data_IF_439799373079
#
_entry.id   IF_439799373079
#
_cell.length_a   1.000
_cell.length_b   1.000
_cell.length_c   1.000
_cell.angle_alpha   90.00
_cell.angle_beta   90.00
_cell.angle_gamma   90.00
#
_symmetry.space_group_name_H-M   'P 1'
#
loop_
_entity.id
_entity.type
_entity.pdbx_description
1 polymer ?
#
# COMPACT_ATOMS: atom_id res chain seq x y z
N UNK A 1 10.76 2.99 3.84
CA UNK A 1 11.69 2.96 4.06
C UNK A 1 12.27 4.14 4.87
N UNK A 2 12.33 5.28 5.81
CA UNK A 2 12.66 5.85 6.02
C UNK A 2 14.88 5.64 5.99
N UNK A 3 15.07 7.12 5.98
CA UNK A 3 16.42 6.83 5.44
C UNK A 3 17.11 7.85 7.20
N UNK A 4 16.58 7.68 8.12
CA UNK A 4 16.26 8.36 9.66
C UNK A 4 16.30 7.17 10.18
N UNK A 5 17.87 6.84 10.64
CA UNK A 5 17.95 6.60 12.32
C UNK A 5 17.53 5.17 12.97
N UNK A 6 16.61 4.78 12.70
CA UNK A 6 16.69 3.18 13.57
C UNK A 6 16.99 2.27 12.95
N UNK A 7 17.35 1.32 14.06
CA UNK A 7 18.44 0.06 13.74
C UNK A 7 17.46 -0.95 13.19
N UNK A 8 17.91 -2.05 12.62
CA UNK A 8 17.00 -2.60 11.89
C UNK A 8 16.25 -3.96 13.28
N UNK A 9 14.60 -3.79 13.36
CA UNK A 9 14.15 -4.34 14.38
C UNK A 9 13.31 -5.57 13.54
N UNK A 10 13.50 -6.73 14.80
CA UNK A 10 12.72 -8.04 14.28
C UNK A 10 10.81 -7.60 14.71
N UNK A 11 10.05 -8.01 13.42
CA UNK A 11 8.63 -7.76 13.85
C UNK A 11 7.75 -8.80 14.28
N UNK A 12 7.20 -8.74 15.01
CA UNK A 12 6.32 -10.12 15.71
C UNK A 12 5.18 -10.04 14.19
N UNK A 13 4.63 -11.18 14.56
CA UNK A 13 3.21 -11.22 13.48
C UNK A 13 2.32 -10.19 13.58
N UNK A 14 2.20 -9.75 12.45
CA UNK A 14 0.89 -8.32 12.74
C UNK A 14 0.98 -7.77 11.81
N UNK A 15 0.23 -6.80 11.39
CA UNK A 15 0.11 -5.65 10.14
C UNK A 15 1.00 -5.01 10.28
N UNK A 16 1.43 -4.05 9.53
CA UNK A 16 2.10 -2.83 9.20
C UNK A 16 2.12 -1.83 8.42
N UNK A 17 2.16 -1.06 8.61
CA UNK A 17 2.06 0.31 7.19
C UNK A 17 3.31 1.30 7.62
N UNK A 18 3.88 1.39 6.49
CA UNK A 18 4.72 2.74 6.41
C UNK A 18 4.73 3.72 5.37
N UNK A 19 5.20 4.34 5.78
CA UNK A 19 5.17 5.42 4.85
C UNK A 19 6.92 6.56 4.59
N UNK A 20 7.36 7.80 4.36
CA UNK A 20 8.40 8.12 4.31
C UNK A 20 8.70 8.84 5.67
N UNK A 21 7.93 8.59 6.72
CA UNK A 21 8.38 8.69 8.06
C UNK A 21 9.04 7.16 8.76
N UNK A 22 9.41 7.52 10.38
CA UNK A 22 9.78 6.38 11.27
C UNK A 22 8.78 5.38 10.57
N UNK A 23 9.09 4.37 11.95
CA UNK A 23 7.78 3.24 11.87
C UNK A 23 6.93 3.69 12.98
N UNK A 24 7.11 4.46 13.94
CA UNK A 24 6.89 5.29 15.09
C UNK A 24 5.89 6.12 14.78
N UNK A 25 6.12 6.72 14.26
CA UNK A 25 5.68 8.15 13.69
C UNK A 25 3.80 7.99 13.19
N UNK A 26 3.14 8.86 13.47
CA UNK A 26 1.73 8.72 13.51
C UNK A 26 1.36 9.65 12.80
N UNK A 27 1.13 8.81 11.44
CA UNK A 27 0.81 9.71 10.18
C UNK A 27 -0.95 9.16 10.25
N UNK A 28 -1.74 10.53 9.87
CA UNK A 28 -3.13 9.95 9.57
C UNK A 28 -3.62 8.59 8.37
N UNK A 29 -2.43 9.45 7.23
CA UNK A 29 -2.79 8.47 5.90
C UNK A 29 -2.72 6.85 6.25
N UNK A 30 -1.69 6.87 7.02
CA UNK A 30 -1.04 5.17 7.56
C UNK A 30 -1.94 4.75 8.17
N UNK A 31 -2.53 5.46 9.68
CA UNK A 31 -3.55 4.91 10.95
C UNK A 31 -5.17 5.28 9.58
N UNK A 32 -5.37 5.55 8.66
CA UNK A 32 -6.45 5.00 7.84
C UNK A 32 -6.44 3.76 6.83
N UNK A 33 -5.27 3.42 6.27
CA UNK A 33 -4.91 3.01 5.08
C UNK A 33 -5.12 1.29 6.38
N UNK A 34 -4.14 1.47 7.65
CA UNK A 34 -3.91 0.17 8.58
C UNK A 34 -5.88 0.04 9.07
N UNK A 35 -5.83 0.94 8.93
CA UNK A 35 -7.91 0.57 9.13
C UNK A 35 -8.85 -0.59 8.18
N UNK A 36 -8.47 0.40 7.08
CA UNK A 36 -9.00 -0.34 6.06
C UNK A 36 -8.83 -1.68 5.71
N UNK A 37 -7.29 -1.87 6.02
CA UNK A 37 -6.85 -3.22 5.34
C UNK A 37 -6.95 -4.20 6.71
N UNK A 38 -7.52 -3.94 7.90
CA UNK A 38 -7.38 -4.79 9.02
C UNK A 38 -9.20 -5.09 9.10
N UNK A 39 -10.03 -3.75 8.66
CA UNK A 39 -11.43 -3.84 8.78
C UNK A 39 -11.94 -5.08 7.65
N UNK A 40 -11.59 -4.50 6.15
CA UNK A 40 -12.19 -4.77 5.09
C UNK A 40 -10.95 -6.28 4.05
N UNK A 41 -9.79 -6.04 4.24
CA UNK A 41 -9.17 -7.00 3.22
C UNK A 41 -8.58 -8.42 4.54
N UNK A 42 -8.31 -7.80 5.86
CA UNK A 42 -7.62 -8.84 6.16
C UNK A 42 -8.30 -10.33 6.72
N UNK A 43 -10.05 -9.57 6.86
CA UNK A 43 -11.00 -10.61 7.43
C UNK A 43 -11.20 -11.73 6.36
N UNK A 44 -11.24 -11.20 4.33
CA UNK A 44 -11.22 -11.95 3.66
C UNK A 44 -9.79 -12.81 3.19
N UNK A 45 -8.97 -12.03 3.99
CA UNK A 45 -7.61 -13.62 3.79
C UNK A 45 -8.00 -14.27 4.41
N UNK A 46 -8.40 -14.18 5.39
CA UNK A 46 -8.90 -15.90 6.71
C UNK A 46 -9.89 -17.02 5.84
N UNK A 47 -10.50 -16.74 4.91
CA UNK A 47 -11.45 -17.66 4.49
C UNK A 47 -10.98 -17.97 2.99
N UNK A 48 -10.95 -19.32 2.74
CA UNK A 48 -10.59 -19.74 1.50
C UNK A 48 -11.71 -19.94 0.17
N UNK A 49 -12.61 -19.78 0.85
CA UNK A 49 -14.08 -19.27 -0.04
C UNK A 49 -13.59 -17.76 -1.05
N UNK A 50 -13.51 -17.07 -0.77
CA UNK A 50 -13.17 -15.95 -1.13
C UNK A 50 -11.93 -16.11 -2.18
N UNK A 51 -12.24 -15.73 -3.36
CA UNK A 51 -11.48 -15.86 -4.90
C UNK A 51 -10.44 -14.95 -4.55
N UNK A 52 -9.37 -14.83 -5.17
CA UNK A 52 -7.89 -13.81 -5.34
C UNK A 52 -8.39 -12.73 -6.05
N UNK A 53 -8.86 -12.91 -7.14
CA UNK A 53 -9.86 -11.25 -8.07
C UNK A 53 -10.74 -10.68 -6.59
N UNK A 54 -11.70 -11.40 -5.90
CA UNK A 54 -12.03 -10.16 -5.12
C UNK A 54 -11.40 -9.83 -3.96
N UNK A 55 -10.22 -10.59 -3.74
CA UNK A 55 -9.30 -10.06 -2.45
C UNK A 55 -8.47 -8.97 -3.23
N UNK A 56 -7.99 -8.79 -4.87
CA UNK A 56 -7.70 -7.77 -5.33
C UNK A 56 -8.39 -7.00 -5.60
N UNK A 57 -9.48 -6.98 -5.77
CA UNK A 57 -11.07 -6.04 -5.71
C UNK A 57 -10.85 -5.00 -4.71
N UNK A 58 -11.10 -5.52 -3.39
CA UNK A 58 -10.48 -4.87 -2.22
C UNK A 58 -9.19 -4.35 -1.96
N UNK A 59 -8.25 -4.86 -2.44
CA UNK A 59 -6.81 -3.85 -2.45
C UNK A 59 -6.73 -2.97 -3.30
N UNK A 60 -7.75 -2.70 -4.36
CA UNK A 60 -7.27 -1.67 -5.23
C UNK A 60 -7.96 -0.72 -4.75
N UNK A 61 -9.22 -1.08 -4.19
CA UNK A 61 -10.44 0.30 -3.43
C UNK A 61 -9.36 0.70 -2.08
N UNK A 62 -8.55 0.29 -1.60
CA UNK A 62 -8.19 0.23 -0.38
C UNK A 62 -7.21 1.23 -0.65
N UNK A 63 -6.47 1.06 -2.09
CA UNK A 63 -4.96 1.75 -2.38
C UNK A 63 -5.28 2.81 -3.22
N UNK A 64 -6.52 3.06 -3.77
CA UNK A 64 -6.99 3.76 -4.55
C UNK A 64 -7.58 5.16 -3.52
N UNK A 65 -7.09 4.92 -2.21
CA UNK A 65 -8.21 5.87 -1.20
C UNK A 65 -7.47 7.00 -1.48
N UNK A 66 -8.01 8.23 -2.05
CA UNK A 66 -7.84 9.86 -2.43
C UNK A 66 -7.81 10.45 -1.11
N UNK A 67 -8.73 10.26 -0.33
CA UNK A 67 -9.05 11.16 0.63
C UNK A 67 -8.04 12.28 1.22
N UNK A 68 -7.56 13.55 1.46
CA UNK A 68 -7.18 13.72 2.35
C UNK A 68 -7.45 13.98 3.61
N UNK A 69 -6.18 14.53 4.37
CA UNK A 69 -6.24 14.80 5.81
C UNK A 69 -6.68 15.96 5.68
N UNK A 70 -7.46 16.43 6.94
CA UNK A 70 -7.68 18.28 7.59
C UNK A 70 -6.12 18.56 7.83
N UNK A 71 -6.72 19.91 7.28
CA UNK A 71 -5.13 21.03 7.32
C UNK A 71 -4.95 20.95 8.63
N UNK A 72 -5.62 20.75 9.94
CA UNK A 72 -4.95 21.34 11.19
C UNK A 72 -4.25 19.84 11.83
N UNK A 73 -4.95 18.94 11.11
CA UNK A 73 -4.13 17.14 11.19
C UNK A 73 -2.92 17.20 10.71
N UNK A 74 -2.42 17.86 9.25
CA UNK A 74 -1.62 17.57 8.33
C UNK A 74 0.00 18.11 9.44
N UNK A 75 0.60 17.13 9.23
CA UNK A 75 2.26 17.21 9.55
C UNK A 75 2.88 18.27 8.91
N UNK A 76 4.19 19.38 9.80
CA UNK A 76 4.96 20.42 9.54
C UNK A 76 6.23 19.45 9.69
N UNK A 77 6.23 19.02 8.21
CA UNK A 77 7.79 18.46 7.51
C UNK A 77 8.53 19.41 6.98
N UNK A 78 8.20 20.93 6.14
CA UNK A 78 8.74 21.44 6.06
C UNK A 78 8.80 21.46 4.38
N UNK A 79 7.77 20.79 3.99
CA UNK A 79 7.32 20.80 2.37
C UNK A 79 6.97 22.03 1.78
N UNK A 80 5.97 22.77 2.85
CA UNK A 80 4.80 23.60 2.46
C UNK A 80 3.25 23.25 2.28
N UNK A 81 2.28 24.11 2.73
CA UNK A 81 0.99 23.15 3.29
C UNK A 81 0.32 22.54 2.16
N UNK A 82 0.50 23.06 0.59
CA UNK A 82 -0.17 22.43 -0.49
C UNK A 82 0.44 21.25 -0.63
N UNK A 83 1.97 20.77 -0.45
CA UNK A 83 2.31 19.31 -0.73
C UNK A 83 2.30 18.66 0.39
N UNK A 84 2.02 19.30 2.00
CA UNK A 84 1.13 18.56 2.70
C UNK A 84 0.48 17.45 2.11
N UNK A 85 -0.77 18.61 2.35
CA UNK A 85 -2.20 18.35 1.79
C UNK A 85 -1.65 17.55 1.10
N UNK A 86 -1.48 17.39 -0.49
CA UNK A 86 -1.20 16.53 -1.66
C UNK A 86 -0.68 15.44 -0.87
N UNK A 87 0.27 14.67 -0.23
CA UNK A 87 0.76 13.97 0.20
C UNK A 87 0.68 12.91 1.63
N UNK A 88 -0.84 13.70 1.63
CA UNK A 88 -1.63 13.33 3.17
C UNK A 88 -2.23 11.95 2.34
N UNK A 89 -2.75 12.03 1.45
CA UNK A 89 -3.89 10.66 0.79
C UNK A 89 -2.90 9.12 0.22
N UNK A 90 -3.26 7.94 0.60
CA UNK A 90 -2.50 6.72 0.23
C UNK A 90 -2.66 7.08 -1.41
N UNK A 91 -3.35 7.36 -2.35
CA UNK A 91 -3.02 7.83 -3.32
C UNK A 91 -3.56 8.68 -4.26
N UNK A 92 -2.03 9.89 -4.14
CA UNK A 92 -1.80 11.08 -4.72
C UNK A 92 -2.02 10.82 -6.35
N UNK A 93 -3.45 11.87 -6.22
CA UNK A 93 -3.50 13.09 -7.45
C UNK A 93 -3.54 14.25 -7.66
N UNK A 94 -2.29 14.66 -8.68
CA UNK A 94 -2.03 16.08 -9.35
C UNK A 94 -1.24 15.98 -10.87
N UNK A 95 -1.63 16.89 -11.09
CA UNK A 95 -1.03 17.02 -12.49
C UNK A 95 0.36 16.65 -12.92
N UNK A 96 1.18 17.23 -11.68
CA UNK A 96 2.58 17.04 -11.52
C UNK A 96 3.23 16.12 -10.91
N UNK A 97 2.67 15.42 -10.02
CA UNK A 97 3.06 14.01 -8.79
C UNK A 97 2.04 13.72 -8.65
N UNK A 98 1.86 12.10 -8.23
CA UNK A 98 0.73 11.39 -8.38
C UNK A 98 1.48 10.02 -8.21
N UNK A 99 0.54 8.87 -7.75
CA UNK A 99 0.72 7.65 -7.55
C UNK A 99 0.67 7.13 -9.26
N UNK A 100 2.14 6.02 -9.33
CA UNK A 100 2.17 5.56 -10.74
C UNK A 100 1.75 4.38 -10.49
N UNK A 101 1.91 3.33 -9.77
CA UNK A 101 1.54 2.58 -9.96
C UNK A 101 0.68 1.67 -8.32
N UNK A 102 0.24 0.56 -8.38
CA UNK A 102 -0.16 -0.29 -6.88
C UNK A 102 0.16 -1.28 -6.85
N UNK A 103 0.77 -1.83 -5.97
CA UNK A 103 1.18 -3.28 -6.24
C UNK A 103 0.66 -4.27 -4.90
N UNK A 104 0.32 -5.47 -5.15
CA UNK A 104 -0.20 -6.43 -4.71
C UNK A 104 0.65 -7.71 -4.71
N UNK A 105 1.24 -8.06 -3.26
CA UNK A 105 2.30 -9.32 -3.28
C UNK A 105 1.72 -9.99 -2.06
N UNK A 106 1.62 -11.39 -2.57
CA UNK A 106 1.21 -12.27 -1.34
C UNK A 106 2.50 -13.54 -1.57
N UNK A 107 2.97 -14.09 -0.53
CA UNK A 107 3.75 -14.62 -0.32
C UNK A 107 3.70 -15.68 0.95
N UNK A 108 3.79 -16.67 0.30
CA UNK A 108 3.94 -17.80 1.07
C UNK A 108 5.02 -19.01 1.14
N UNK A 109 5.05 -20.16 1.36
CA UNK A 109 6.08 -20.98 1.23
C UNK A 109 6.74 -21.43 0.04
N UNK A 110 5.35 -21.89 -0.92
CA UNK A 110 5.55 -22.51 -2.31
C UNK A 110 4.83 -21.26 -3.52
N UNK A 111 4.92 -20.58 -3.12
CA UNK A 111 4.22 -19.51 -4.31
C UNK A 111 4.65 -17.96 -3.72
N UNK A 112 4.53 -17.30 -4.71
CA UNK A 112 4.77 -15.74 -4.91
C UNK A 112 4.11 -15.52 -5.92
N UNK A 113 2.61 -14.97 -5.45
CA UNK A 113 1.70 -13.96 -6.31
C UNK A 113 1.89 -12.47 -6.21
N UNK A 114 1.98 -11.57 -7.85
CA UNK A 114 2.19 -10.80 -7.58
C UNK A 114 1.69 -10.04 -8.49
N UNK A 115 0.87 -9.12 -8.34
CA UNK A 115 0.02 -7.86 -8.97
C UNK A 115 0.20 -6.50 -9.16
N UNK A 116 0.57 -5.76 -10.34
CA UNK A 116 0.43 -4.68 -10.30
C UNK A 116 -0.53 -4.22 -11.11
N UNK A 117 -0.65 -3.14 -10.57
CA UNK A 117 -1.87 -1.96 -11.23
C UNK A 117 -1.21 -0.94 -11.64
N UNK A 118 -1.18 -0.60 -12.88
CA UNK A 118 -0.81 0.84 -13.38
C UNK A 118 -1.52 2.21 -13.15
N UNK A 119 -1.42 3.15 -12.95
CA UNK A 119 -2.34 4.21 -12.81
C UNK A 119 -2.00 5.38 -13.35
N UNK A 120 -1.21 5.89 -14.16
CA UNK A 120 -1.06 6.27 -15.21
C UNK A 120 -0.52 6.37 -16.61
N UNK A 121 -0.39 7.36 -17.17
CA UNK A 121 0.25 7.01 -18.88
C UNK A 121 -0.83 5.60 -20.29
N UNK A 122 0.16 5.53 -20.39
CA UNK A 122 -0.69 4.66 -22.06
C UNK A 122 -1.47 3.62 -21.37
N UNK A 123 -0.77 3.06 -20.17
CA UNK A 123 -0.80 1.53 -19.52
C UNK A 123 -2.35 1.35 -18.63
N UNK A 124 -2.52 3.01 -18.43
CA UNK A 124 -3.87 3.41 -17.33
C UNK A 124 -5.04 2.05 -17.39
N UNK A 125 -4.56 1.50 -15.41
CA UNK A 125 -5.75 0.43 -15.69
C UNK A 125 -5.07 -0.77 -15.80
N UNK A 126 -3.68 -1.24 -16.43
CA UNK A 126 -3.59 -2.60 -16.97
C UNK A 126 -2.72 -3.25 -15.55
N UNK A 127 -3.46 -4.58 -15.67
CA UNK A 127 -2.63 -5.07 -14.34
C UNK A 127 -1.73 -6.37 -14.84
N UNK A 128 -0.79 -5.74 -14.95
CA UNK A 128 0.21 -7.24 -15.46
C UNK A 128 0.19 -8.26 -14.37
N UNK A 129 0.18 -9.64 -14.13
CA UNK A 129 0.32 -10.34 -13.08
C UNK A 129 1.46 -11.62 -13.37
N UNK A 130 2.30 -11.59 -12.24
CA UNK A 130 3.43 -12.30 -12.29
C UNK A 130 2.92 -13.36 -11.33
N UNK A 131 2.99 -14.67 -11.60
CA UNK A 131 3.17 -15.85 -10.47
C UNK A 131 4.06 -16.64 -10.95
N UNK A 132 4.77 -17.22 -9.66
CA UNK A 132 6.28 -17.94 -9.69
C UNK A 132 6.03 -18.99 -8.62
N UNK A 133 5.96 -20.44 -8.88
CA UNK A 133 5.88 -21.16 -8.10
C UNK A 133 6.94 -21.68 -7.93
N UNK A 134 7.12 -22.41 -6.27
CA UNK A 134 8.78 -22.97 -6.33
C UNK A 134 8.60 -24.49 -7.46
N UNK A 135 8.08 -24.93 -7.84
CA UNK A 135 8.12 -26.15 -9.20
C UNK A 135 8.86 -25.28 -10.20
N UNK A 136 8.83 -24.39 -10.43
CA UNK A 136 9.40 -23.64 -11.81
C UNK A 136 11.22 -23.54 -11.58
N UNK A 137 11.97 -23.82 -10.08
CA UNK A 137 13.10 -24.14 -9.43
C UNK A 137 13.69 -25.43 -9.38
N UNK A 138 13.52 -26.07 -10.24
CA UNK A 138 14.43 -27.40 -10.13
C UNK A 138 16.33 -26.95 -10.84
N UNK A 139 17.04 -26.60 -9.44
CA UNK A 139 18.32 -26.83 -9.50
C UNK A 139 18.68 -27.92 -9.79
#
# INVERSE_FOLDING_TARGET
MSNRGEAPQILAQGVYVVSNGLMSEHWEKTARLRTRFTQELLPMMQFDTISVQQKLDATWDILQDQRKVPRELLPNTGVGEEMEELLSSSFIQSPMYGTRCSNYLALNHDCVFWAEKIQQGEFLGDVPLGHVSSQQFSI
#
